data_IF_781235550817
#
_entry.id   IF_781235550817
#
_cell.length_a   1.000
_cell.length_b   1.000
_cell.length_c   1.000
_cell.angle_alpha   90.00
_cell.angle_beta   90.00
_cell.angle_gamma   90.00
#
_symmetry.space_group_name_H-M   'P 1'
#
loop_
_entity.id
_entity.type
_entity.pdbx_description
1 polymer ?
#
# COMPACT_ATOMS: atom_id res chain seq x y z
N UNK A 1 7.05 -11.94 -33.73
CA UNK A 1 6.26 -11.41 -33.21
C UNK A 1 7.11 -10.97 -31.94
N UNK A 2 7.79 -10.42 -31.87
CA UNK A 2 8.33 -9.76 -30.30
C UNK A 2 7.07 -8.58 -29.42
N UNK A 3 6.88 -9.28 -28.51
CA UNK A 3 5.63 -8.70 -27.95
C UNK A 3 6.45 -7.37 -27.25
N UNK A 4 6.40 -6.26 -27.54
CA UNK A 4 6.60 -4.74 -26.51
C UNK A 4 5.88 -4.85 -25.91
N UNK A 5 6.34 -5.44 -24.12
CA UNK A 5 5.60 -4.80 -23.19
C UNK A 5 5.95 -3.73 -23.12
N UNK A 6 4.81 -2.92 -22.53
CA UNK A 6 4.42 -1.71 -21.93
C UNK A 6 5.70 -1.22 -21.19
N UNK A 7 6.36 0.43 -21.30
CA UNK A 7 7.52 0.86 -20.27
C UNK A 7 6.69 1.66 -19.19
N UNK A 8 7.13 1.21 -18.11
CA UNK A 8 6.76 1.97 -16.93
C UNK A 8 7.84 3.35 -17.08
N UNK A 9 6.81 4.50 -16.87
CA UNK A 9 8.11 5.67 -16.20
C UNK A 9 8.24 5.93 -14.74
N UNK A 10 6.96 5.67 -13.83
CA UNK A 10 6.70 5.91 -12.83
C UNK A 10 6.12 4.34 -12.12
N UNK A 11 6.41 4.29 -10.66
CA UNK A 11 5.11 3.86 -9.82
C UNK A 11 5.72 4.05 -8.83
N UNK A 12 4.52 4.18 -7.87
CA UNK A 12 4.46 3.75 -6.53
C UNK A 12 3.74 2.91 -6.14
N UNK A 13 4.12 2.25 -4.92
CA UNK A 13 3.61 1.59 -4.25
C UNK A 13 3.43 1.70 -2.48
N UNK A 14 2.12 1.39 -2.34
CA UNK A 14 1.85 1.98 -0.70
C UNK A 14 1.57 1.01 0.08
N UNK A 15 2.14 0.41 1.01
CA UNK A 15 1.37 -0.91 1.78
C UNK A 15 1.12 -0.55 3.11
N UNK A 16 -0.38 -0.68 3.21
CA UNK A 16 -0.86 0.22 3.97
C UNK A 16 -1.03 -1.61 5.33
N UNK A 17 -0.77 -1.09 6.14
CA UNK A 17 -1.12 -2.15 8.00
C UNK A 17 -1.81 -1.83 8.63
N UNK A 18 -2.16 -2.56 9.67
CA UNK A 18 -2.92 -2.19 11.25
C UNK A 18 -1.99 -2.78 11.98
N UNK A 19 -1.89 -1.78 13.22
CA UNK A 19 -1.17 -1.87 14.43
C UNK A 19 -1.87 -2.03 15.64
N UNK A 20 -1.23 -2.30 16.69
CA UNK A 20 -2.20 -2.19 18.34
C UNK A 20 -1.81 -1.13 18.54
N UNK A 21 -2.31 -0.12 18.98
CA UNK A 21 -2.08 1.37 19.77
C UNK A 21 -1.83 1.00 21.09
N UNK A 22 -0.47 0.29 21.23
CA UNK A 22 -0.13 -0.20 22.88
C UNK A 22 -0.07 1.15 23.27
N UNK A 23 0.43 1.35 24.63
CA UNK A 23 1.12 2.30 25.43
C UNK A 23 2.61 2.23 25.28
N UNK A 24 3.33 3.29 24.73
CA UNK A 24 4.40 3.22 24.49
C UNK A 24 4.94 3.63 22.57
N UNK A 25 3.81 3.22 21.91
CA UNK A 25 3.88 3.21 20.50
C UNK A 25 4.64 4.84 20.04
N UNK A 26 4.02 5.37 20.25
CA UNK A 26 4.45 7.01 20.15
C UNK A 26 5.86 7.34 20.84
N UNK A 27 6.09 6.92 21.82
CA UNK A 27 7.38 7.10 22.98
C UNK A 27 8.75 6.18 21.46
N UNK A 28 7.99 4.72 21.02
CA UNK A 28 8.76 4.29 19.93
C UNK A 28 9.08 4.98 18.68
N UNK A 29 7.89 5.24 18.27
CA UNK A 29 8.16 5.80 16.83
C UNK A 29 9.09 7.05 17.14
N UNK A 30 8.79 7.92 18.17
CA UNK A 30 9.89 9.24 17.89
C UNK A 30 11.28 8.88 18.54
N UNK A 31 11.38 8.00 19.43
CA UNK A 31 12.68 7.51 19.13
C UNK A 31 13.13 6.43 18.19
N UNK A 32 12.39 5.97 17.02
CA UNK A 32 12.50 5.80 15.75
C UNK A 32 13.26 6.79 14.71
N UNK A 33 12.86 7.97 15.31
CA UNK A 33 12.77 9.49 14.43
C UNK A 33 11.81 9.96 13.73
N UNK A 34 10.82 9.26 13.95
CA UNK A 34 9.57 9.70 12.88
C UNK A 34 8.88 10.97 13.51
N UNK A 35 8.91 11.62 12.81
CA UNK A 35 8.15 13.24 13.26
C UNK A 35 6.69 13.58 13.38
N UNK A 36 6.30 13.77 14.54
CA UNK A 36 4.91 14.33 14.50
C UNK A 36 4.67 15.34 13.53
N UNK A 37 3.19 15.31 12.41
CA UNK A 37 2.80 15.69 11.82
C UNK A 37 1.69 17.22 12.49
N UNK A 38 2.17 18.30 12.55
CA UNK A 38 0.73 19.05 13.23
C UNK A 38 0.03 19.66 11.33
N UNK A 39 -1.30 18.88 12.17
CA UNK A 39 -2.04 19.65 11.46
C UNK A 39 -2.80 21.11 11.37
N UNK A 40 -2.46 21.95 10.09
CA UNK A 40 -2.88 23.06 10.48
C UNK A 40 -4.30 23.44 10.19
N UNK A 41 -4.81 24.61 10.11
CA UNK A 41 -6.07 25.18 9.32
C UNK A 41 -5.80 24.46 7.66
N UNK A 42 -5.24 25.41 6.87
CA UNK A 42 -5.24 25.40 5.74
C UNK A 42 -4.91 23.68 5.09
N UNK A 43 -4.81 22.65 5.90
CA UNK A 43 -4.88 21.34 5.31
C UNK A 43 -6.26 20.93 5.62
N UNK A 44 -7.13 21.30 6.67
CA UNK A 44 -8.85 21.60 7.18
C UNK A 44 -9.06 21.62 5.74
N UNK A 45 -9.15 22.63 4.73
CA UNK A 45 -9.80 22.68 3.25
C UNK A 45 -9.08 21.62 2.53
N UNK A 46 -8.17 21.59 2.29
CA UNK A 46 -7.64 20.32 1.16
C UNK A 46 -8.36 18.95 2.05
N UNK A 47 -8.29 18.79 3.22
CA UNK A 47 -8.75 17.29 3.63
C UNK A 47 -10.32 17.53 3.77
N UNK A 48 -11.35 18.60 3.69
CA UNK A 48 -12.65 19.03 3.45
C UNK A 48 -13.06 18.07 1.66
N UNK A 49 -12.15 18.69 0.77
CA UNK A 49 -11.87 18.18 -0.55
C UNK A 49 -12.36 16.96 -1.11
N UNK A 50 -11.57 16.64 -0.09
CA UNK A 50 -10.84 15.07 -0.80
C UNK A 50 -10.88 14.18 -0.10
N UNK A 51 -11.93 13.94 0.95
CA UNK A 51 -12.57 13.05 1.96
C UNK A 51 -13.77 13.50 2.09
N UNK A 52 -14.64 12.45 2.15
CA UNK A 52 -15.92 12.30 2.71
C UNK A 52 -15.89 12.52 4.22
N UNK A 53 -16.93 13.61 4.87
CA UNK A 53 -16.86 14.24 6.21
C UNK A 53 -16.34 13.13 7.24
N UNK A 54 -17.06 11.53 7.12
CA UNK A 54 -16.32 10.80 8.10
C UNK A 54 -15.51 10.22 8.01
N UNK A 55 -14.91 10.05 7.21
CA UNK A 55 -13.77 9.44 7.01
C UNK A 55 -12.30 10.65 7.19
N UNK A 56 -12.84 12.26 6.84
CA UNK A 56 -11.70 13.05 7.35
C UNK A 56 -11.91 13.20 8.72
N UNK A 57 -13.05 13.20 9.38
CA UNK A 57 -13.06 13.60 10.88
C UNK A 57 -13.00 12.18 11.38
N UNK A 58 -12.65 11.02 11.27
CA UNK A 58 -11.54 10.14 11.80
C UNK A 58 -10.43 9.73 11.46
N UNK A 59 -10.35 10.36 10.36
CA UNK A 59 -8.83 10.17 9.99
C UNK A 59 -7.68 11.64 10.78
N UNK A 60 -8.57 12.40 10.57
CA UNK A 60 -7.93 13.83 10.64
C UNK A 60 -9.14 14.99 11.76
N UNK A 61 -9.96 15.06 11.70
CA UNK A 61 -11.08 15.96 12.37
C UNK A 61 -11.58 15.28 13.73
N UNK A 62 -11.49 15.46 14.79
CA UNK A 62 -12.41 15.09 16.37
C UNK A 62 -13.84 15.40 15.85
N UNK A 63 -14.25 13.44 16.21
CA UNK A 63 -15.61 13.86 16.97
C UNK A 63 -14.87 12.89 18.34
N UNK A 64 -14.94 13.87 19.45
CA UNK A 64 -14.63 13.63 21.11
C UNK A 64 -13.75 13.07 21.34
N UNK A 65 -12.87 12.83 20.61
CA UNK A 65 -11.80 11.93 21.19
C UNK A 65 -10.69 12.78 20.72
N UNK A 66 -9.80 13.24 21.62
CA UNK A 66 -8.63 13.51 21.79
C UNK A 66 -7.46 12.70 21.08
N UNK A 67 -6.72 13.08 20.30
CA UNK A 67 -5.33 12.20 19.40
C UNK A 67 -5.00 11.29 18.58
N UNK A 68 -5.94 12.02 17.56
CA UNK A 68 -6.01 11.27 15.86
C UNK A 68 -4.37 11.91 15.93
N UNK A 69 -3.18 11.43 15.75
CA UNK A 69 -1.46 11.37 15.52
C UNK A 69 -0.88 10.65 14.21
N UNK A 70 -0.43 11.72 13.64
CA UNK A 70 0.24 11.41 12.11
C UNK A 70 1.81 11.64 12.70
N UNK A 71 2.28 10.56 12.05
CA UNK A 71 3.84 10.13 12.20
C UNK A 71 4.17 9.98 10.89
N UNK A 72 5.72 10.74 10.76
CA UNK A 72 5.88 10.28 9.33
C UNK A 72 7.70 10.49 9.19
N UNK A 73 8.15 9.42 8.42
CA UNK A 73 9.74 9.07 8.39
C UNK A 73 10.05 8.98 7.03
N UNK A 74 10.80 10.13 6.83
CA UNK A 74 11.88 9.66 5.30
C UNK A 74 12.73 8.41 5.40
N UNK A 75 13.06 7.56 4.89
CA UNK A 75 13.95 6.18 4.98
C UNK A 75 15.14 6.68 3.61
N UNK A 76 14.22 6.53 2.46
CA UNK A 76 15.22 6.71 1.30
C UNK A 76 16.17 5.62 1.20
N UNK A 77 15.78 4.35 1.97
CA UNK A 77 16.75 3.32 1.61
C UNK A 77 16.57 2.06 0.64
N UNK A 78 17.51 1.38 0.17
CA UNK A 78 17.22 0.10 -0.92
C UNK A 78 17.52 -1.10 -0.45
N UNK A 79 16.58 -1.57 -0.42
CA UNK A 79 16.63 -3.07 -0.17
C UNK A 79 16.24 -4.35 -1.33
N UNK A 80 16.85 -5.69 -0.96
CA UNK A 80 17.08 -6.34 -2.12
C UNK A 80 16.25 -7.06 -1.36
N UNK A 81 14.52 -7.68 -1.92
CA UNK A 81 13.43 -8.42 -1.68
C UNK A 81 14.07 -9.86 -2.43
N UNK A 82 14.35 -10.82 -2.29
CA UNK A 82 14.21 -12.40 -2.41
C UNK A 82 13.70 -13.18 -2.25
N UNK A 83 12.91 -14.31 -2.83
CA UNK A 83 12.56 -15.73 -2.51
C UNK A 83 13.24 -16.55 -3.48
N UNK A 84 12.79 -17.76 -3.31
CA UNK A 84 13.89 -18.98 -4.04
C UNK A 84 13.76 -18.86 -5.45
N UNK A 85 13.04 -18.02 -6.16
CA UNK A 85 13.22 -17.84 -7.71
C UNK A 85 13.51 -16.18 -8.09
N UNK A 86 13.50 -15.61 -7.62
CA UNK A 86 13.63 -13.96 -7.44
C UNK A 86 14.24 -13.15 -6.75
N UNK A 87 14.86 -12.36 -6.88
CA UNK A 87 15.64 -10.93 -6.50
C UNK A 87 15.01 -9.54 -7.13
N UNK A 88 14.48 -8.93 -6.59
CA UNK A 88 14.32 -7.63 -6.30
C UNK A 88 14.60 -6.67 -5.83
N UNK A 89 15.18 -5.32 -6.22
CA UNK A 89 15.32 -4.54 -5.10
C UNK A 89 13.99 -3.53 -5.45
N UNK A 90 14.11 -2.54 -4.57
CA UNK A 90 12.99 -1.58 -3.80
C UNK A 90 13.85 -0.33 -3.46
N UNK A 91 13.73 0.69 -3.74
CA UNK A 91 13.38 1.83 -2.74
C UNK A 91 12.34 2.41 -1.58
N UNK A 92 12.59 2.19 -0.81
CA UNK A 92 11.56 2.83 0.42
C UNK A 92 12.10 4.13 0.84
N UNK A 93 11.23 4.67 0.23
CA UNK A 93 10.93 6.16 0.61
C UNK A 93 10.81 6.69 1.69
N UNK A 94 9.33 6.36 2.58
CA UNK A 94 9.04 6.80 3.87
C UNK A 94 8.27 5.47 4.41
N UNK A 95 7.75 6.26 4.93
CA UNK A 95 7.12 5.83 6.11
C UNK A 95 6.33 6.61 6.98
N UNK A 96 4.89 6.31 7.17
CA UNK A 96 3.61 7.01 7.98
C UNK A 96 2.68 5.92 8.85
N UNK A 97 2.67 6.78 10.02
CA UNK A 97 2.11 6.05 11.31
C UNK A 97 1.01 6.86 11.87
N UNK A 98 -0.47 6.30 11.65
CA UNK A 98 -1.48 6.89 12.32
C UNK A 98 -2.04 6.43 13.20
N UNK A 99 -2.10 6.97 14.64
CA UNK A 99 -2.27 6.62 15.75
C UNK A 99 -3.88 7.55 15.69
N UNK A 100 -4.52 6.49 16.08
CA UNK A 100 -6.26 7.43 16.16
C UNK A 100 -6.98 7.06 17.94
N UNK A 101 -5.74 6.98 18.86
CA UNK A 101 -6.06 7.20 20.30
C UNK A 101 -5.78 6.07 20.97
N UNK A 102 -6.38 5.83 22.10
CA UNK A 102 -6.20 4.69 23.24
C UNK A 102 -6.63 3.47 22.97
N UNK A 103 -6.48 2.26 23.04
CA UNK A 103 -7.54 1.34 22.95
C UNK A 103 -7.77 1.25 21.65
N UNK A 104 -7.37 1.51 20.41
CA UNK A 104 -7.90 1.69 18.83
C UNK A 104 -6.65 0.86 18.04
N UNK A 105 -6.83 0.06 16.54
CA UNK A 105 -5.97 0.39 15.52
C UNK A 105 -5.51 1.45 15.54
N UNK A 106 -4.02 1.07 15.40
CA UNK A 106 -3.33 2.52 14.32
C UNK A 106 -3.24 1.97 12.80
N UNK A 107 -2.59 2.82 12.04
CA UNK A 107 -2.50 1.98 10.95
C UNK A 107 -1.27 2.45 10.70
N UNK A 108 -0.23 1.76 9.55
CA UNK A 108 0.85 2.68 9.09
C UNK A 108 1.16 1.96 7.79
N UNK A 109 1.94 2.96 6.98
CA UNK A 109 1.95 3.03 5.44
C UNK A 109 3.03 3.20 5.02
N UNK A 110 3.74 2.23 4.03
CA UNK A 110 5.22 2.04 3.89
C UNK A 110 5.35 2.56 1.94
N UNK A 111 5.78 3.65 1.21
CA UNK A 111 5.86 4.25 0.37
C UNK A 111 7.42 3.13 -0.61
N UNK A 112 7.35 2.15 -1.24
CA UNK A 112 8.15 1.41 -1.75
C UNK A 112 7.88 1.61 -3.81
N UNK A 113 9.02 2.06 -3.97
CA UNK A 113 9.70 2.15 -5.64
C UNK A 113 10.76 1.55 -5.85
N UNK A 114 10.36 1.04 -7.19
CA UNK A 114 11.99 0.65 -7.89
C UNK A 114 12.46 1.41 -7.99
N UNK A 115 13.75 1.00 -7.77
CA UNK A 115 14.81 1.64 -7.83
C UNK A 115 15.50 1.94 -9.49
N UNK A 116 15.25 1.17 -10.02
CA UNK A 116 15.75 1.68 -11.53
C UNK A 116 14.35 2.17 -12.14
N UNK A 117 14.38 3.13 -12.76
CA UNK A 117 13.73 3.97 -13.89
C UNK A 117 13.21 3.07 -15.19
N UNK A 118 12.45 2.99 -16.08
CA UNK A 118 12.12 1.96 -16.92
C UNK A 118 12.45 0.92 -17.14
N UNK A 119 11.02 0.27 -16.48
CA UNK A 119 10.75 -0.96 -16.31
C UNK A 119 9.59 -1.56 -16.80
N UNK A 120 9.61 -2.93 -16.91
CA UNK A 120 8.54 -3.76 -17.61
C UNK A 120 7.50 -4.19 -16.45
N UNK A 121 6.16 -4.09 -16.91
CA UNK A 121 5.24 -5.06 -15.94
C UNK A 121 5.37 -5.98 -15.22
N UNK A 122 6.35 -7.47 -15.94
CA UNK A 122 6.65 -8.24 -15.36
C UNK A 122 7.34 -7.77 -13.85
N UNK A 123 8.25 -6.93 -14.05
CA UNK A 123 9.22 -6.25 -12.82
C UNK A 123 7.93 -5.54 -11.70
N UNK A 124 7.41 -5.46 -11.81
CA UNK A 124 6.39 -4.50 -11.16
C UNK A 124 5.64 -6.05 -10.38
N UNK A 125 4.93 -6.65 -11.29
CA UNK A 125 4.44 -7.54 -11.46
C UNK A 125 5.09 -8.33 -9.84
N UNK A 126 6.34 -8.76 -10.90
CA UNK A 126 7.52 -9.98 -9.65
C UNK A 126 8.11 -8.97 -8.23
N UNK A 127 7.71 -7.83 -8.45
CA UNK A 127 8.17 -6.86 -6.92
C UNK A 127 6.43 -7.09 -6.11
N UNK A 128 5.68 -6.46 -6.56
CA UNK A 128 4.61 -6.91 -5.67
C UNK A 128 4.23 -8.08 -4.79
N UNK A 129 4.57 -9.10 -6.03
CA UNK A 129 4.29 -10.52 -5.23
C UNK A 129 5.54 -10.65 -4.02
N UNK A 130 6.73 -10.33 -4.08
CA UNK A 130 7.66 -10.41 -3.28
C UNK A 130 7.32 -9.41 -2.11
N UNK A 131 7.26 -7.94 -2.20
CA UNK A 131 6.44 -7.09 -0.99
C UNK A 131 4.89 -7.82 -0.39
N UNK A 132 4.02 -8.44 -1.25
CA UNK A 132 2.87 -9.42 -0.50
C UNK A 132 3.11 -10.36 0.03
N UNK A 133 4.87 -10.78 0.02
CA UNK A 133 4.68 -12.50 0.99
C UNK A 133 5.65 -11.51 2.04
N UNK A 134 5.22 -12.05 3.34
CA UNK A 134 5.92 -11.42 4.74
C UNK A 134 7.44 -12.57 5.22
N UNK A 135 7.27 -13.54 4.32
CA UNK A 135 8.26 -14.60 4.57
C UNK A 135 9.36 -14.17 3.78
N UNK A 136 9.13 -13.38 2.61
CA UNK A 136 9.95 -13.12 1.62
C UNK A 136 11.58 -12.43 2.39
N UNK A 137 12.75 -13.13 2.06
CA UNK A 137 13.83 -12.72 2.66
C UNK A 137 14.20 -11.28 2.08
N UNK A 138 14.23 -10.04 3.49
CA UNK A 138 15.10 -8.86 3.01
C UNK A 138 16.57 -9.02 3.22
N UNK A 139 17.66 -7.91 2.69
CA UNK A 139 18.88 -8.11 3.02
C UNK A 139 19.15 -8.91 4.91
N UNK A 140 20.22 -9.60 4.84
CA UNK A 140 21.01 -10.18 6.15
C UNK A 140 20.05 -11.47 6.44
N UNK A 141 19.50 -11.95 5.30
CA UNK A 141 18.24 -13.06 5.83
C UNK A 141 17.34 -12.85 6.77
N UNK A 142 16.67 -11.41 6.67
CA UNK A 142 15.66 -11.00 7.78
C UNK A 142 14.50 -11.24 7.51
N UNK A 143 13.39 -11.75 7.36
CA UNK A 143 12.49 -11.68 6.88
C UNK A 143 11.87 -10.24 6.54
N UNK A 144 11.34 -10.36 5.72
CA UNK A 144 10.65 -8.58 5.08
C UNK A 144 9.68 -8.00 6.37
N UNK A 145 9.24 -9.19 6.59
CA UNK A 145 7.83 -8.07 8.27
C UNK A 145 8.92 -7.76 8.99
N UNK A 146 9.86 -8.78 9.56
CA UNK A 146 10.66 -8.35 10.31
C UNK A 146 11.35 -7.24 10.12
N UNK A 147 12.25 -7.08 8.89
CA UNK A 147 12.80 -5.71 8.36
C UNK A 147 11.68 -4.37 9.45
N UNK A 148 10.30 -4.68 8.51
CA UNK A 148 9.55 -3.26 9.22
C UNK A 148 9.13 -3.46 10.49
N UNK A 149 9.18 -4.24 10.64
CA UNK A 149 9.20 -4.44 12.50
C UNK A 149 10.05 -3.32 13.24
N UNK A 150 11.08 -4.15 12.79
CA UNK A 150 12.79 -3.17 14.00
C UNK A 150 12.82 -1.90 12.94
N UNK A 151 13.08 -1.98 11.57
CA UNK A 151 13.37 -0.74 11.17
C UNK A 151 12.53 0.60 11.19
N UNK A 152 11.22 0.71 10.90
CA UNK A 152 10.52 1.26 10.83
C UNK A 152 9.13 1.53 11.85
N UNK A 153 8.79 0.09 12.67
CA UNK A 153 7.78 -0.09 13.67
C UNK A 153 8.34 0.48 14.91
N UNK A 154 10.04 0.44 15.11
CA UNK A 154 10.62 0.27 16.54
C UNK A 154 10.90 -1.16 17.31
N UNK A 155 10.51 -2.34 16.67
CA UNK A 155 10.20 -3.42 17.51
C UNK A 155 8.72 -3.58 17.65
N UNK A 156 7.89 -2.79 17.33
CA UNK A 156 6.89 -3.08 17.24
C UNK A 156 5.94 -4.61 16.27
N UNK A 157 5.72 -5.72 16.91
CA UNK A 157 5.39 -7.21 16.15
C UNK A 157 3.98 -6.51 15.50
N UNK A 158 3.84 -6.86 14.05
CA UNK A 158 2.66 -6.67 13.12
C UNK A 158 2.45 -8.32 12.78
N UNK A 159 2.58 -9.03 13.38
CA UNK A 159 2.32 -10.63 13.32
C UNK A 159 3.02 -11.91 14.59
N UNK A 160 2.25 -12.82 15.01
CA UNK A 160 2.79 -13.90 15.66
C UNK A 160 1.78 -14.05 16.95
N UNK A 161 2.19 -14.83 18.29
CA UNK A 161 1.70 -14.48 19.51
C UNK A 161 1.77 -13.71 20.00
N UNK A 162 0.47 -13.45 20.77
CA UNK A 162 0.13 -12.06 21.24
C UNK A 162 0.00 -10.72 20.38
N UNK A 163 -0.24 -10.54 19.20
CA UNK A 163 -0.46 -9.54 18.59
C UNK A 163 -2.54 -10.05 18.37
N UNK A 164 -2.83 -8.54 18.45
CA UNK A 164 -4.43 -8.58 18.69
C UNK A 164 -4.69 -8.66 17.22
N UNK A 165 -4.03 -7.94 16.15
CA UNK A 165 -4.61 -7.77 15.03
C UNK A 165 -4.29 -9.05 13.68
N UNK A 166 -3.96 -10.15 14.58
CA UNK A 166 -3.50 -11.37 14.18
C UNK A 166 -4.90 -11.83 13.72
N UNK A 167 -6.19 -11.53 14.44
CA UNK A 167 -7.99 -11.86 14.37
C UNK A 167 -8.81 -11.43 13.56
N UNK A 168 -8.11 -10.19 12.92
CA UNK A 168 -8.43 -9.52 11.33
C UNK A 168 -8.10 -10.32 9.94
N UNK A 169 -9.61 -10.90 10.05
CA UNK A 169 -9.47 -11.88 8.87
C UNK A 169 -9.05 -11.05 7.39
N UNK A 170 -7.95 -11.43 6.45
CA UNK A 170 -7.31 -11.29 5.18
C UNK A 170 -6.11 -10.84 5.06
N UNK A 171 -5.39 -10.50 4.24
CA UNK A 171 -4.35 -9.65 3.83
C UNK A 171 -4.18 -9.01 4.34
N UNK A 172 -3.49 -8.94 5.93
CA UNK A 172 -3.48 -7.53 7.17
C UNK A 172 -2.48 -6.21 6.08
N UNK A 173 -2.01 -6.98 5.18
CA UNK A 173 -1.60 -5.63 4.41
C UNK A 173 -2.50 -5.61 3.17
N UNK A 174 -2.90 -3.96 3.07
CA UNK A 174 -3.24 -3.69 1.89
C UNK A 174 -2.33 -3.12 0.56
N UNK A 175 -1.94 -3.43 -0.33
CA UNK A 175 -0.88 -2.74 -1.43
C UNK A 175 -1.85 -2.37 -2.19
N UNK A 176 -1.58 -0.84 -2.62
CA UNK A 176 -2.05 0.78 -3.69
C UNK A 176 -1.13 0.73 -4.47
N UNK A 177 -1.31 0.97 -5.53
CA UNK A 177 -0.12 1.00 -6.72
C UNK A 177 -0.85 1.84 -7.73
N UNK A 178 0.19 2.64 -7.89
CA UNK A 178 -0.08 3.16 -9.72
C UNK A 178 1.48 3.26 -10.22
N UNK A 179 0.71 2.85 -11.59
CA UNK A 179 1.69 3.11 -12.64
C UNK A 179 1.25 4.01 -13.37
N UNK A 180 2.41 4.68 -13.55
CA UNK A 180 2.45 5.89 -14.94
C UNK A 180 3.07 5.07 -16.09
N UNK A 181 2.46 4.61 -17.20
CA UNK A 181 3.15 4.02 -18.27
C UNK A 181 3.48 5.15 -19.37
N UNK A 182 4.55 4.51 -20.14
CA UNK A 182 5.07 5.43 -21.47
C UNK A 182 3.47 5.62 -22.44
N UNK A 183 3.06 6.70 -22.81
CA UNK A 183 2.75 6.97 -23.66
C UNK A 183 2.96 6.54 -24.95
N UNK A 184 2.18 5.25 -24.91
CA UNK A 184 2.28 4.38 -26.46
C UNK A 184 1.46 3.18 -26.17
N UNK A 185 0.41 3.04 -25.56
CA UNK A 185 -0.68 1.97 -25.22
C UNK A 185 -1.97 1.92 -25.66
N UNK A 186 -2.34 1.05 -26.47
CA UNK A 186 -3.62 1.16 -27.08
C UNK A 186 -4.34 0.32 -25.75
N UNK A 187 -5.79 1.01 -25.67
CA UNK A 187 -6.74 0.98 -24.60
C UNK A 187 -6.99 -0.48 -24.09
N UNK A 188 -6.77 -1.28 -24.83
CA UNK A 188 -6.59 -2.77 -24.76
C UNK A 188 -6.06 -3.19 -24.27
N UNK A 189 -4.57 -3.30 -24.27
CA UNK A 189 -3.77 -3.66 -23.62
C UNK A 189 -3.27 -2.76 -22.35
N UNK A 190 -3.87 -1.16 -21.88
CA UNK A 190 -4.18 -0.88 -20.91
C UNK A 190 -4.94 -1.38 -20.10
N UNK A 191 -6.06 -2.16 -20.45
CA UNK A 191 -7.00 -2.41 -19.75
C UNK A 191 -6.65 -3.85 -18.81
N UNK A 192 -5.67 -5.12 -19.82
CA UNK A 192 -5.05 -6.04 -19.24
C UNK A 192 -4.71 -5.63 -18.00
N UNK A 193 -3.44 -4.88 -17.39
CA UNK A 193 -2.60 -4.28 -16.69
C UNK A 193 -3.93 -4.20 -15.30
N UNK A 194 -5.20 -3.52 -15.38
CA UNK A 194 -5.82 -3.67 -14.32
C UNK A 194 -6.52 -4.75 -13.59
N UNK A 195 -6.21 -6.18 -14.73
CA UNK A 195 -7.03 -7.35 -14.36
C UNK A 195 -5.60 -7.71 -13.14
N UNK A 196 -4.67 -7.96 -13.54
CA UNK A 196 -3.58 -8.57 -12.78
C UNK A 196 -3.27 -7.90 -11.41
N UNK A 197 -3.25 -5.93 -11.59
CA UNK A 197 -3.47 -5.53 -10.45
C UNK A 197 -4.16 -5.22 -9.35
N UNK A 198 -6.04 -5.57 -9.97
CA UNK A 198 -6.43 -5.58 -9.04
C UNK A 198 -6.51 -6.94 -8.11
N UNK A 199 -6.18 -7.90 -8.56
CA UNK A 199 -6.49 -9.17 -7.94
C UNK A 199 -5.29 -9.54 -7.67
N UNK A 200 -4.28 -9.16 -7.93
CA UNK A 200 -3.03 -9.35 -6.99
C UNK A 200 -2.82 -11.10 -6.91
N UNK A 201 -2.98 -11.77 -8.49
CA UNK A 201 -2.68 -13.01 -8.14
C UNK A 201 -1.80 -13.41 -9.21
N UNK A 202 -0.81 -14.39 -9.94
CA UNK A 202 0.02 -14.41 -10.61
C UNK A 202 -0.93 -14.81 -11.29
N UNK A 203 -0.67 -14.51 -12.68
CA UNK A 203 -1.39 -14.95 -14.14
C UNK A 203 -2.00 -16.26 -14.64
N UNK A 204 -1.63 -17.30 -14.12
CA UNK A 204 -1.85 -18.43 -13.56
C UNK A 204 -3.08 -19.16 -11.96
N UNK A 205 -2.90 -18.43 -11.17
CA UNK A 205 -2.93 -18.87 -10.06
C UNK A 205 -4.61 -18.05 -9.52
N UNK A 206 -4.75 -17.15 -10.70
CA UNK A 206 -6.26 -16.73 -9.85
C UNK A 206 -7.31 -17.69 -11.07
N UNK A 207 -7.29 -18.41 -11.75
CA UNK A 207 -8.09 -18.95 -12.54
C UNK A 207 -8.66 -20.59 -11.57
N UNK A 208 -8.32 -20.68 -10.78
CA UNK A 208 -8.59 -22.57 -10.15
C UNK A 208 -9.61 -21.92 -9.08
N UNK A 209 -9.43 -20.56 -8.52
CA UNK A 209 -10.28 -20.54 -6.84
C UNK A 209 -10.58 -19.15 -6.80
N UNK A 210 -10.72 -18.06 -7.13
CA UNK A 210 -10.81 -16.94 -7.03
C UNK A 210 -12.94 -16.58 -8.09
N UNK A 211 -13.67 -16.00 -7.41
CA UNK A 211 -14.94 -15.73 -7.70
C UNK A 211 -14.82 -14.90 -9.55
N UNK A 212 -15.35 -15.94 -10.29
CA UNK A 212 -16.21 -15.30 -11.41
C UNK A 212 -16.57 -13.80 -11.14
N UNK A 213 -16.28 -12.67 -11.10
CA UNK A 213 -17.10 -11.87 -11.52
C UNK A 213 -17.15 -11.38 -12.66
N UNK A 214 -18.23 -11.57 -13.47
CA UNK A 214 -18.78 -11.56 -15.04
C UNK A 214 -18.21 -9.99 -15.20
N UNK A 215 -16.67 -9.28 -15.47
CA UNK A 215 -16.49 -8.33 -15.48
C UNK A 215 -17.03 -7.26 -16.47
N UNK A 216 -17.62 -8.22 -17.62
CA UNK A 216 -18.29 -7.43 -19.03
C UNK A 216 -19.40 -6.42 -18.15
N UNK A 217 -20.12 -7.40 -17.25
CA UNK A 217 -21.68 -6.92 -16.63
C UNK A 217 -21.06 -5.78 -15.96
N UNK A 218 -20.14 -5.96 -15.30
CA UNK A 218 -20.10 -4.49 -13.92
C UNK A 218 -19.41 -3.35 -14.78
N UNK A 219 -18.46 -3.48 -15.83
CA UNK A 219 -17.93 -2.56 -16.46
C UNK A 219 -18.80 -1.84 -16.75
N UNK A 220 -19.75 -2.50 -17.92
CA UNK A 220 -20.68 -1.72 -18.47
C UNK A 220 -21.80 -1.25 -18.23
N UNK A 221 -22.56 -1.59 -16.94
CA UNK A 221 -23.34 -0.89 -15.96
C UNK A 221 -22.47 0.37 -15.57
N UNK A 222 -21.09 0.08 -15.10
CA UNK A 222 -20.29 1.54 -14.25
C UNK A 222 -20.03 2.52 -15.53
N UNK A 223 -20.01 2.05 -17.08
CA UNK A 223 -20.01 3.56 -18.04
C UNK A 223 -21.35 3.87 -18.51
N UNK A 224 -22.26 2.78 -18.40
CA UNK A 224 -23.61 3.24 -18.78
C UNK A 224 -24.44 4.46 -17.37
N UNK A 225 -23.58 3.97 -16.24
CA UNK A 225 -24.13 5.35 -15.57
C UNK A 225 -23.28 6.40 -15.41
N UNK A 226 -21.82 6.17 -15.71
CA UNK A 226 -21.33 7.45 -15.86
C UNK A 226 -21.63 8.08 -17.18
N UNK A 227 -21.90 7.22 -17.95
CA UNK A 227 -22.54 8.26 -19.01
C UNK A 227 -23.90 9.30 -19.17
N UNK A 228 -24.57 8.51 -18.31
CA UNK A 228 -26.24 8.81 -17.59
C UNK A 228 -25.59 10.47 -16.91
N UNK A 229 -24.73 10.28 -16.26
CA UNK A 229 -23.90 11.45 -15.47
C UNK A 229 -23.53 12.33 -16.15
N UNK A 230 -22.93 12.12 -17.17
CA UNK A 230 -22.70 13.52 -18.12
C UNK A 230 -23.36 13.75 -19.26
N UNK A 231 -24.53 13.56 -19.41
CA UNK A 231 -25.83 13.21 -20.29
C UNK A 231 -26.82 14.52 -20.20
N UNK A 232 -26.96 14.65 -18.32
CA UNK A 232 -28.09 15.99 -17.73
C UNK A 232 -27.02 16.89 -17.39
#
# INVERSE_FOLDING_TARGET
MTKKYPKIQNSIIKIVGLLEEKPGLQAALLKNEYLREELSDEHSNFFKDYFYPDFRNLMFFKHNRINNRRFKKEINQVISLSDSFKTEELLVKDAEVFLFGEDYIALFCISVQKENKNYEIENISALLNLVRQFDTLAADNIKWCHWIENELLGGIKIRGRGVSVDEYSGSKFKLFTIIDLKKDMEDNDRMKLLYDLGTSSGYKEGFEKGCKIDYDEGYNTCIKEYKQLISD
#
